data_IF_316935124862
#
_entry.id   IF_316935124862
#
_cell.length_a   1.000
_cell.length_b   1.000
_cell.length_c   1.000
_cell.angle_alpha   90.00
_cell.angle_beta   90.00
_cell.angle_gamma   90.00
#
_symmetry.space_group_name_H-M   'P 1'
#
loop_
_entity.id
_entity.type
_entity.pdbx_description
1 polymer ?
#
# COMPACT_ATOMS: atom_id res chain seq x y z
N UNK A 1 -13.30 -55.19 43.55
CA UNK A 1 -14.07 -55.70 41.80
C UNK A 1 -14.42 -54.76 41.02
N UNK A 2 -13.92 -53.61 40.32
CA UNK A 2 -14.25 -52.30 39.88
C UNK A 2 -15.00 -52.66 38.37
N UNK A 3 -16.11 -52.55 38.26
CA UNK A 3 -16.43 -52.38 36.99
C UNK A 3 -16.00 -51.71 35.76
N UNK A 4 -15.71 -52.37 34.49
CA UNK A 4 -15.31 -51.67 33.79
C UNK A 4 -16.11 -50.74 32.65
N UNK A 5 -16.52 -49.29 32.85
CA UNK A 5 -17.51 -48.27 32.07
C UNK A 5 -16.66 -47.76 30.88
N UNK A 6 -16.70 -48.71 30.20
CA UNK A 6 -15.92 -48.50 28.57
C UNK A 6 -17.21 -47.59 27.57
N UNK A 7 -17.54 -46.53 28.32
CA UNK A 7 -17.89 -45.43 27.46
C UNK A 7 -17.48 -45.23 26.04
N UNK A 8 -17.88 -46.62 25.03
CA UNK A 8 -18.27 -46.55 23.55
C UNK A 8 -19.18 -45.66 23.40
N UNK A 9 -18.82 -43.94 23.09
CA UNK A 9 -20.04 -43.28 22.30
C UNK A 9 -20.63 -44.18 20.98
N UNK A 10 -21.65 -44.49 20.92
CA UNK A 10 -22.44 -45.20 19.91
C UNK A 10 -23.11 -44.16 19.19
N UNK A 11 -22.18 -44.31 17.95
CA UNK A 11 -23.20 -43.48 16.53
C UNK A 11 -23.97 -44.23 16.34
N UNK A 12 -25.14 -43.55 15.68
CA UNK A 12 -26.52 -43.96 16.03
C UNK A 12 -25.92 -44.63 14.48
N UNK A 13 -27.10 -45.99 14.50
CA UNK A 13 -26.72 -47.16 13.35
C UNK A 13 -27.48 -46.56 12.59
N UNK A 14 -27.10 -46.87 11.46
CA UNK A 14 -27.24 -46.27 10.34
C UNK A 14 -28.72 -46.71 9.26
N UNK A 15 -29.96 -46.73 10.09
CA UNK A 15 -31.08 -47.03 9.48
C UNK A 15 -32.58 -46.42 10.11
N UNK A 16 -32.92 -45.62 8.96
CA UNK A 16 -34.07 -44.49 8.91
C UNK A 16 -33.94 -43.33 9.52
N UNK A 17 -33.01 -42.79 8.96
CA UNK A 17 -33.41 -40.90 8.80
C UNK A 17 -33.98 -40.77 7.17
N UNK A 18 -35.13 -40.47 7.41
CA UNK A 18 -36.10 -40.43 6.56
C UNK A 18 -35.45 -38.58 5.50
N UNK A 19 -35.04 -39.10 4.33
CA UNK A 19 -34.60 -38.52 3.18
C UNK A 19 -34.68 -37.05 3.00
N UNK A 20 -35.80 -36.95 3.21
CA UNK A 20 -37.09 -35.59 3.15
C UNK A 20 -37.03 -34.34 4.67
N UNK A 21 -36.29 -34.80 5.64
CA UNK A 21 -36.36 -34.20 6.52
C UNK A 21 -35.11 -33.75 7.06
N UNK A 22 -33.82 -34.28 6.10
CA UNK A 22 -32.04 -33.45 6.79
C UNK A 22 -32.13 -31.80 6.12
N UNK A 23 -32.51 -30.90 6.57
CA UNK A 23 -32.50 -29.64 6.19
C UNK A 23 -31.33 -29.43 7.31
N UNK A 24 -30.20 -29.76 6.18
CA UNK A 24 -28.87 -29.52 7.10
C UNK A 24 -29.01 -27.66 6.58
N UNK A 25 -28.91 -27.11 7.92
CA UNK A 25 -28.83 -25.33 8.15
C UNK A 25 -27.39 -24.74 7.81
N UNK A 26 -27.28 -24.65 6.48
CA UNK A 26 -26.09 -24.45 6.08
C UNK A 26 -25.99 -22.61 6.34
N UNK A 27 -25.38 -22.24 7.49
CA UNK A 27 -25.37 -20.87 7.62
C UNK A 27 -24.57 -19.98 6.11
N UNK A 28 -25.37 -19.15 5.21
CA UNK A 28 -25.05 -18.78 4.21
C UNK A 28 -23.80 -18.27 3.78
N UNK A 29 -23.31 -17.22 5.50
CA UNK A 29 -22.15 -16.83 5.51
C UNK A 29 -21.07 -17.64 6.39
N UNK A 30 -20.14 -18.33 6.12
CA UNK A 30 -19.38 -18.90 7.22
C UNK A 30 -18.35 -17.27 7.89
N UNK A 31 -18.36 -17.55 8.88
CA UNK A 31 -17.78 -15.87 9.36
C UNK A 31 -16.26 -16.74 9.42
N UNK A 32 -15.74 -16.16 8.89
CA UNK A 32 -14.41 -16.76 8.57
C UNK A 32 -13.49 -16.81 10.28
N UNK A 33 -12.53 -17.89 10.25
CA UNK A 33 -12.19 -18.40 11.35
C UNK A 33 -11.10 -16.65 11.37
N UNK A 34 -10.45 -16.43 10.77
CA UNK A 34 -9.21 -15.59 11.25
C UNK A 34 -10.00 -14.36 10.41
N UNK A 35 -10.28 -12.93 11.91
CA UNK A 35 -10.29 -12.33 11.44
C UNK A 35 -9.56 -11.08 10.87
N UNK A 36 -9.34 -10.51 9.70
CA UNK A 36 -8.16 -9.90 8.87
C UNK A 36 -7.88 -8.68 9.75
N UNK A 37 -7.03 -9.01 10.70
CA UNK A 37 -5.63 -8.33 11.23
C UNK A 37 -5.48 -6.58 10.80
N UNK A 38 -5.84 -6.14 10.43
CA UNK A 38 -5.09 -4.85 10.05
C UNK A 38 -3.75 -4.98 10.42
N UNK A 39 -3.16 -4.78 9.49
CA UNK A 39 -1.73 -5.27 9.41
C UNK A 39 -0.80 -3.91 10.50
N UNK A 40 -0.62 -4.05 11.61
CA UNK A 40 -0.27 -3.05 12.58
C UNK A 40 1.71 -3.10 12.29
N UNK A 41 1.77 -1.83 12.12
CA UNK A 41 3.16 -1.51 11.84
C UNK A 41 4.23 -1.90 12.90
N UNK A 42 3.70 -2.23 13.94
CA UNK A 42 4.28 -3.08 15.12
C UNK A 42 5.33 -4.61 14.69
N UNK A 43 4.11 -5.36 14.12
CA UNK A 43 4.55 -6.64 13.31
C UNK A 43 5.78 -6.53 12.65
N UNK A 44 6.85 -6.71 12.39
CA UNK A 44 7.86 -6.88 11.53
C UNK A 44 6.89 -7.85 9.99
N UNK A 45 6.20 -8.29 10.17
CA UNK A 45 5.02 -8.94 8.93
C UNK A 45 4.22 -7.36 8.40
N UNK A 46 3.55 -6.90 9.03
CA UNK A 46 2.79 -5.68 9.17
C UNK A 46 3.79 -4.65 8.25
N UNK A 47 4.66 -4.32 8.95
CA UNK A 47 5.76 -3.45 8.58
C UNK A 47 6.13 -3.58 6.60
N UNK A 48 6.53 -4.50 6.68
CA UNK A 48 7.10 -4.73 5.23
C UNK A 48 5.57 -4.51 4.61
N UNK A 49 4.60 -5.11 5.30
CA UNK A 49 3.18 -4.56 3.97
C UNK A 49 2.48 -3.45 3.96
N UNK A 50 3.23 -2.78 5.07
CA UNK A 50 2.81 -0.90 4.63
C UNK A 50 3.71 -0.29 4.08
N UNK A 51 5.11 -0.79 4.47
CA UNK A 51 5.86 -0.16 3.49
C UNK A 51 5.77 -0.32 1.76
N UNK A 52 5.14 -1.51 1.42
CA UNK A 52 4.96 -2.14 0.20
C UNK A 52 4.18 -1.27 -0.59
N UNK A 53 3.06 -1.04 0.88
CA UNK A 53 1.68 -0.52 0.05
C UNK A 53 1.72 0.96 -0.55
N UNK A 54 2.33 1.82 0.32
CA UNK A 54 3.12 3.09 1.05
C UNK A 54 4.06 3.32 -0.51
N UNK A 55 4.79 2.31 -1.22
CA UNK A 55 5.51 2.79 -1.91
C UNK A 55 4.90 2.44 -3.37
N UNK A 56 4.11 0.98 -3.97
CA UNK A 56 3.63 1.12 -4.54
C UNK A 56 2.10 2.24 -4.74
N UNK A 57 1.69 3.40 -3.65
CA UNK A 57 1.15 4.49 -3.82
C UNK A 57 2.03 5.63 -3.94
N UNK A 58 2.68 5.42 -4.02
CA UNK A 58 3.91 6.90 -4.51
C UNK A 58 4.14 6.55 -5.63
N UNK A 59 4.49 5.43 -6.38
CA UNK A 59 4.75 5.03 -7.82
C UNK A 59 3.91 5.09 -8.25
N UNK A 60 1.89 5.02 -8.29
CA UNK A 60 1.01 4.95 -8.65
C UNK A 60 0.15 6.74 -8.36
N UNK A 61 1.34 7.72 -8.57
CA UNK A 61 1.02 9.02 -8.53
C UNK A 61 0.09 9.59 -7.51
N UNK A 62 -0.52 8.94 -6.08
CA UNK A 62 -0.91 9.15 -4.92
C UNK A 62 -0.28 9.93 -4.35
N UNK A 63 1.28 10.73 -4.43
CA UNK A 63 1.52 11.64 -3.60
C UNK A 63 0.64 13.05 -3.19
N UNK A 64 0.58 13.25 -2.12
CA UNK A 64 -0.21 14.43 -1.66
C UNK A 64 0.61 15.58 -3.19
N UNK A 65 -0.66 17.07 -3.01
CA UNK A 65 0.01 18.10 -4.09
C UNK A 65 0.76 18.96 -3.65
N UNK A 66 0.51 19.11 -2.15
CA UNK A 66 1.13 19.86 -1.69
C UNK A 66 2.63 19.72 -1.55
N UNK A 67 3.12 18.19 -1.26
CA UNK A 67 4.18 17.81 -1.36
C UNK A 67 4.81 17.76 -2.49
N UNK A 68 4.43 17.93 -3.52
CA UNK A 68 4.91 18.54 -5.14
C UNK A 68 5.27 19.89 -5.14
N UNK A 69 4.27 20.45 -4.62
CA UNK A 69 4.31 21.86 -4.54
C UNK A 69 5.53 22.34 -3.18
N UNK A 70 5.80 21.64 -2.17
CA UNK A 70 6.83 22.20 -1.41
C UNK A 70 8.09 21.84 -1.97
N UNK A 71 8.07 20.80 -2.64
CA UNK A 71 9.28 19.66 -3.20
C UNK A 71 9.97 20.96 -4.34
N UNK A 72 8.97 21.78 -5.06
CA UNK A 72 8.95 22.26 -6.26
C UNK A 72 9.53 23.67 -5.55
N UNK A 73 8.96 24.01 -5.01
CA UNK A 73 9.71 25.48 -3.90
C UNK A 73 11.01 25.30 -3.57
N UNK A 74 11.24 24.33 -2.93
CA UNK A 74 12.45 24.14 -1.86
C UNK A 74 13.68 24.06 -2.86
N UNK A 75 13.65 22.62 -3.90
CA UNK A 75 14.58 22.18 -4.20
C UNK A 75 14.63 22.90 -5.99
N UNK A 76 13.58 23.43 -6.16
CA UNK A 76 13.53 24.23 -7.59
C UNK A 76 13.81 25.63 -7.57
N UNK A 77 13.51 26.67 -5.83
CA UNK A 77 14.52 28.04 -5.21
C UNK A 77 16.11 27.28 -5.24
N UNK A 78 16.18 26.52 -4.48
CA UNK A 78 17.66 26.20 -4.69
C UNK A 78 18.47 26.16 -5.77
N UNK A 79 17.98 25.49 -6.99
CA UNK A 79 18.64 25.30 -8.37
C UNK A 79 18.66 26.64 -9.02
N UNK A 80 17.70 27.66 -8.91
CA UNK A 80 17.31 28.72 -9.42
C UNK A 80 18.51 30.03 -8.75
N UNK A 81 18.93 29.79 -7.32
CA UNK A 81 19.42 30.35 -6.48
C UNK A 81 21.16 29.90 -7.00
N UNK A 82 21.49 28.53 -6.52
CA UNK A 82 22.82 28.42 -7.87
C UNK A 82 23.00 28.99 -8.74
N UNK A 83 21.76 28.77 -9.63
CA UNK A 83 21.99 29.11 -11.53
C UNK A 83 22.23 30.67 -11.91
N UNK A 84 21.71 31.51 -10.63
CA UNK A 84 22.06 32.94 -10.62
C UNK A 84 23.01 33.32 -10.10
N UNK A 85 23.55 32.08 -8.82
CA UNK A 85 25.14 32.36 -8.68
C UNK A 85 26.05 32.05 -9.63
N UNK A 86 25.74 30.68 -10.44
CA UNK A 86 26.83 30.26 -11.21
C UNK A 86 26.96 31.72 -12.90
N UNK A 87 26.01 32.10 -12.91
CA UNK A 87 25.67 32.97 -13.83
C UNK A 87 26.94 34.40 -13.70
N UNK A 88 26.38 35.03 -12.47
CA UNK A 88 27.27 35.90 -11.23
C UNK A 88 28.96 36.27 -11.57
N UNK A 89 29.08 35.20 -10.96
CA UNK A 89 30.21 34.52 -10.69
C UNK A 89 31.01 33.78 -11.92
N UNK A 90 30.50 33.92 -12.74
CA UNK A 90 31.41 33.10 -13.98
C UNK A 90 31.63 31.87 -13.61
N UNK A 91 31.69 31.01 -12.38
CA UNK A 91 32.33 29.85 -12.12
C UNK A 91 31.58 28.69 -12.97
N UNK A 92 32.41 27.99 -13.37
CA UNK A 92 32.37 26.60 -13.90
C UNK A 92 31.84 25.63 -13.03
N UNK A 93 32.49 25.24 -11.78
CA UNK A 93 32.60 24.70 -10.68
C UNK A 93 31.35 24.41 -10.21
N UNK A 94 30.54 25.61 -10.26
CA UNK A 94 29.20 25.91 -9.93
C UNK A 94 28.05 24.89 -10.50
N UNK A 95 28.74 24.10 -12.09
CA UNK A 95 27.77 23.34 -12.51
C UNK A 95 27.36 21.99 -12.76
N UNK A 96 28.99 21.55 -11.84
CA UNK A 96 28.89 20.22 -10.96
C UNK A 96 27.88 20.22 -9.78
N UNK A 97 27.69 20.95 -9.00
CA UNK A 97 26.81 21.27 -8.15
C UNK A 97 25.21 21.20 -8.50
N UNK A 98 24.93 22.30 -9.67
CA UNK A 98 23.62 22.12 -10.42
C UNK A 98 23.36 20.62 -10.46
N UNK A 99 24.59 20.03 -11.48
CA UNK A 99 23.94 18.14 -12.07
C UNK A 99 23.66 17.64 -10.88
N UNK A 100 24.11 17.71 -9.59
CA UNK A 100 23.63 17.12 -8.59
C UNK A 100 22.28 17.48 -7.75
N UNK A 101 22.01 18.94 -7.85
CA UNK A 101 21.19 19.57 -7.15
C UNK A 101 19.66 19.10 -8.75
N UNK A 102 20.34 19.10 -10.02
CA UNK A 102 18.92 18.39 -10.56
C UNK A 102 18.27 16.98 -10.45
N UNK A 103 18.79 16.17 -9.72
CA UNK A 103 18.73 14.71 -9.65
C UNK A 103 16.89 15.02 -8.92
N UNK A 104 16.85 15.89 -7.62
CA UNK A 104 15.48 15.53 -7.14
C UNK A 104 14.55 16.14 -7.66
N UNK A 105 15.05 17.29 -8.64
CA UNK A 105 14.08 17.95 -9.47
C UNK A 105 13.62 17.16 -11.11
N UNK A 106 14.19 16.19 -11.24
CA UNK A 106 14.16 15.13 -12.21
C UNK A 106 12.86 14.10 -11.73
N UNK A 107 13.48 13.86 -10.13
CA UNK A 107 12.34 12.69 -9.59
C UNK A 107 11.03 13.70 -9.41
N UNK A 108 11.19 14.62 -9.30
CA UNK A 108 9.87 15.70 -8.75
C UNK A 108 8.92 16.15 -9.98
N UNK A 109 9.67 16.32 -11.07
CA UNK A 109 9.16 16.45 -12.55
C UNK A 109 8.59 14.67 -12.82
N UNK A 110 9.41 13.50 -12.75
CA UNK A 110 8.39 12.49 -13.21
C UNK A 110 7.12 11.89 -12.18
N UNK A 111 7.06 12.58 -10.96
CA UNK A 111 6.28 12.43 -10.01
C UNK A 111 5.04 13.52 -10.31
N UNK A 112 5.35 14.53 -11.03
CA UNK A 112 3.74 15.62 -11.11
C UNK A 112 3.46 15.28 -12.55
N UNK A 113 4.67 14.80 -13.58
CA UNK A 113 3.90 13.87 -14.71
C UNK A 113 2.77 12.37 -14.34
N UNK A 114 3.62 11.87 -13.44
CA UNK A 114 2.62 10.84 -13.15
C UNK A 114 1.28 10.75 -12.31
N UNK A 115 1.34 11.94 -11.53
CA UNK A 115 0.04 12.40 -10.88
C UNK A 115 -0.84 12.92 -11.71
N UNK A 116 -0.32 13.82 -12.63
CA UNK A 116 -1.36 14.69 -13.88
C UNK A 116 -2.16 13.48 -14.85
N UNK A 117 -1.16 12.45 -15.49
CA UNK A 117 -1.73 11.41 -16.01
C UNK A 117 -3.15 10.36 -15.32
N UNK A 118 -2.70 10.08 -14.01
CA UNK A 118 -4.03 9.76 -13.55
C UNK A 118 -4.74 10.43 -13.25
N UNK A 119 -4.76 11.78 -13.02
CA UNK A 119 -6.02 12.58 -12.58
C UNK A 119 -6.90 12.54 -14.39
N UNK A 120 -6.35 12.68 -15.48
CA UNK A 120 -6.96 12.25 -16.62
C UNK A 120 -7.57 11.20 -17.08
N UNK A 121 -7.50 10.19 -16.52
CA UNK A 121 -7.99 8.79 -17.11
C UNK A 121 -9.28 8.53 -15.68
N UNK A 122 -9.32 9.43 -14.66
CA UNK A 122 -10.12 8.96 -13.66
C UNK A 122 -11.16 9.71 -14.29
N UNK A 123 -11.12 11.43 -14.35
CA UNK A 123 -11.91 12.17 -15.47
C UNK A 123 -12.75 11.34 -16.89
N UNK A 124 -12.17 10.38 -17.09
CA UNK A 124 -12.83 9.39 -18.52
C UNK A 124 -13.08 8.19 -18.05
N UNK A 125 -13.43 7.91 -16.99
CA UNK A 125 -14.24 6.57 -16.57
C UNK A 125 -15.61 7.59 -15.71
N UNK A 126 -15.75 8.75 -15.62
CA UNK A 126 -16.92 9.20 -15.22
C UNK A 126 -17.55 9.57 -15.78
#
# INVERSE_FOLDING_TARGET
MNKNNDERQQFPSNNKLDPEQIVVEVSVAPKPPYQEKIPSGYDPMGEIYLRGRAFRGLAGGKIPWWVLISGWIIFGGLAVLILLLAFTSAAVELLLVLLIDSIPLIILWRGTVAKLSTKKQKSRRR
#
